data_IF_689572162150
#
_entry.id   IF_689572162150
#
_cell.length_a   1.000
_cell.length_b   1.000
_cell.length_c   1.000
_cell.angle_alpha   90.00
_cell.angle_beta   90.00
_cell.angle_gamma   90.00
#
_symmetry.space_group_name_H-M   'P 1'
#
loop_
_entity.id
_entity.type
_entity.pdbx_description
1 polymer ?
#
# COMPACT_ATOMS: atom_id res chain seq x y z
N UNK A 1 21.68 41.29 21.34
CA UNK A 1 20.29 41.18 20.75
C UNK A 1 20.36 40.13 19.50
N UNK A 2 19.88 39.12 20.09
CA UNK A 2 20.27 37.71 18.59
C UNK A 2 19.17 38.18 17.58
N UNK A 3 20.13 38.10 16.85
CA UNK A 3 19.21 37.95 15.29
C UNK A 3 18.80 36.66 14.93
N UNK A 4 17.41 37.21 14.81
CA UNK A 4 16.27 36.20 14.16
C UNK A 4 17.02 35.58 12.58
N UNK A 5 17.44 33.75 12.32
CA UNK A 5 17.51 33.27 11.54
C UNK A 5 16.54 33.29 10.85
N UNK A 6 16.77 33.84 9.62
CA UNK A 6 15.76 33.90 8.29
C UNK A 6 15.35 32.59 8.15
N UNK A 7 14.25 31.78 8.02
CA UNK A 7 13.78 30.42 7.96
C UNK A 7 14.21 30.86 5.93
N UNK A 8 15.05 30.30 5.45
CA UNK A 8 15.12 29.82 3.91
C UNK A 8 13.70 29.38 3.56
N UNK A 9 13.14 30.12 2.34
CA UNK A 9 12.60 29.35 1.27
C UNK A 9 12.43 27.97 1.67
N UNK A 10 11.58 27.16 1.85
CA UNK A 10 11.31 25.67 1.85
C UNK A 10 11.18 25.30 0.33
N UNK A 11 12.57 24.79 0.10
CA UNK A 11 12.32 24.29 -1.52
C UNK A 11 11.93 22.79 -1.17
N UNK A 12 10.43 22.71 -1.88
CA UNK A 12 9.28 21.87 -2.16
C UNK A 12 10.33 20.49 -3.06
N UNK A 13 10.80 20.82 -3.98
CA UNK A 13 11.49 20.12 -5.00
C UNK A 13 12.85 19.95 -4.53
N UNK A 14 13.82 20.38 -3.80
CA UNK A 14 14.93 19.44 -2.70
C UNK A 14 14.30 18.51 -1.72
N UNK A 15 13.38 18.66 -1.23
CA UNK A 15 12.54 17.51 -0.54
C UNK A 15 12.18 16.37 -0.96
N UNK A 16 11.10 16.49 -2.25
CA UNK A 16 11.06 15.39 -3.65
C UNK A 16 12.02 14.57 -3.74
N UNK A 17 13.05 15.20 -4.22
CA UNK A 17 14.17 14.69 -4.40
C UNK A 17 15.09 13.38 -3.30
N UNK A 18 14.62 13.53 -2.24
CA UNK A 18 14.98 12.88 -0.82
C UNK A 18 13.87 11.97 -0.24
N UNK A 19 12.98 12.29 -0.72
CA UNK A 19 11.69 11.16 -0.45
C UNK A 19 11.90 10.46 -1.43
N UNK A 20 11.57 9.15 -0.51
CA UNK A 20 12.01 7.48 -1.35
C UNK A 20 10.33 7.53 -2.05
N UNK A 21 10.77 6.83 -2.99
CA UNK A 21 9.57 6.82 -3.98
C UNK A 21 7.93 6.89 -3.67
N UNK A 22 7.39 7.46 -4.59
CA UNK A 22 6.22 8.07 -4.39
C UNK A 22 5.50 6.59 -3.78
N UNK A 23 4.77 7.18 -2.35
CA UNK A 23 4.22 5.75 -1.63
C UNK A 23 3.18 5.48 -2.55
N UNK A 24 2.78 4.14 -2.64
CA UNK A 24 2.52 3.12 -3.75
C UNK A 24 0.86 4.03 -3.61
N UNK A 25 0.29 3.93 -4.76
CA UNK A 25 -1.20 4.32 -4.80
C UNK A 25 -2.10 3.01 -3.73
N UNK A 26 -3.22 3.76 -3.15
CA UNK A 26 -3.96 2.70 -2.24
C UNK A 26 -4.27 1.75 -3.92
N UNK A 27 -4.68 1.83 -4.84
CA UNK A 27 -4.82 0.86 -5.69
C UNK A 27 -3.41 0.07 -5.61
N UNK A 28 -2.20 -0.18 -5.89
CA UNK A 28 -1.17 -0.39 -6.24
C UNK A 28 -1.08 -1.01 -5.01
N UNK A 29 -0.99 -1.28 -3.26
CA UNK A 29 -1.03 -1.44 -2.28
C UNK A 29 -1.90 -2.78 -2.41
N UNK A 30 -3.29 -2.08 -2.50
CA UNK A 30 -4.28 -3.16 -3.09
C UNK A 30 -3.79 -4.61 -3.33
N UNK A 31 -3.74 -4.26 -4.85
CA UNK A 31 -3.10 -5.48 -5.89
C UNK A 31 -1.74 -6.09 -5.13
N UNK A 32 -1.52 -5.42 -4.49
CA UNK A 32 -0.18 -6.25 -3.76
C UNK A 32 0.01 -7.19 -3.11
N UNK A 33 -1.40 -6.82 -2.09
CA UNK A 33 -1.86 -7.66 -0.44
C UNK A 33 -2.52 -8.34 -1.52
N UNK A 34 -2.90 -8.65 -2.55
CA UNK A 34 -4.04 -9.67 -3.08
C UNK A 34 -3.24 -10.89 -3.81
N UNK A 35 -2.08 -10.31 -4.52
CA UNK A 35 -1.12 -11.27 -5.51
C UNK A 35 -0.30 -11.94 -4.04
N UNK A 36 0.21 -11.52 -3.30
CA UNK A 36 0.87 -12.10 -2.15
C UNK A 36 0.01 -12.93 -1.49
N UNK A 37 -0.98 -12.59 -0.80
CA UNK A 37 -1.98 -13.71 -0.07
C UNK A 37 -2.11 -14.90 -0.92
N UNK A 38 -2.15 -14.62 -2.03
CA UNK A 38 -2.89 -15.68 -3.08
C UNK A 38 -1.64 -16.74 -3.12
N UNK A 39 -0.33 -16.58 -3.08
CA UNK A 39 0.78 -16.78 -3.19
C UNK A 39 1.48 -17.83 -2.09
N UNK A 40 1.29 -17.11 -1.43
CA UNK A 40 1.77 -17.72 0.47
C UNK A 40 0.41 -18.56 0.52
N UNK A 41 -0.84 -18.52 0.54
CA UNK A 41 -2.12 -19.24 0.38
C UNK A 41 -2.21 -20.11 -0.20
N UNK A 42 -1.16 -20.89 -1.19
CA UNK A 42 -0.55 -22.02 -1.93
C UNK A 42 0.30 -22.46 -1.44
N UNK A 43 1.26 -22.11 -0.84
CA UNK A 43 2.28 -22.21 0.05
C UNK A 43 1.75 -22.82 1.30
N UNK A 44 1.17 -22.28 1.90
CA UNK A 44 0.46 -22.27 3.22
C UNK A 44 -0.43 -24.15 3.02
N UNK A 45 -1.32 -24.23 2.24
CA UNK A 45 -1.45 -25.88 1.87
C UNK A 45 -0.87 -26.32 1.56
N UNK A 46 0.34 -26.22 0.60
CA UNK A 46 1.27 -27.11 0.57
C UNK A 46 1.94 -27.77 2.27
N UNK A 47 1.93 -26.92 2.88
CA UNK A 47 2.71 -26.84 4.30
C UNK A 47 1.43 -27.72 4.98
N UNK A 48 0.55 -27.93 4.47
CA UNK A 48 -1.27 -28.60 5.87
C UNK A 48 -1.37 -27.35 6.58
N UNK A 49 -0.70 -26.07 6.48
CA UNK A 49 -1.01 -24.99 7.48
C UNK A 49 -2.80 -24.30 7.30
N UNK A 50 -3.63 -25.13 7.73
CA UNK A 50 -5.09 -24.87 7.01
C UNK A 50 -5.35 -23.59 7.41
N UNK A 51 -5.47 -23.16 8.99
CA UNK A 51 -5.52 -21.80 9.50
C UNK A 51 -5.18 -20.57 9.17
N UNK A 52 -3.53 -21.09 8.78
CA UNK A 52 -2.67 -19.77 7.39
C UNK A 52 -3.45 -19.74 6.68
N UNK A 53 -3.58 -20.39 5.68
CA UNK A 53 -4.36 -20.69 4.23
C UNK A 53 -5.89 -19.86 4.57
N UNK A 54 -6.00 -20.12 5.68
CA UNK A 54 -7.63 -19.54 5.43
C UNK A 54 -7.39 -17.85 5.99
N UNK A 55 -6.48 -17.53 6.85
CA UNK A 55 -6.58 -16.27 7.14
C UNK A 55 -6.30 -15.40 5.63
N UNK A 56 -4.98 -16.17 5.08
CA UNK A 56 -4.39 -15.81 3.22
C UNK A 56 -5.67 -15.33 2.75
N UNK A 57 -6.51 -16.47 2.77
CA UNK A 57 -7.98 -16.28 1.62
C UNK A 57 -8.92 -14.90 2.41
N UNK A 58 -8.88 -15.06 3.58
CA UNK A 58 -9.40 -13.81 3.64
C UNK A 58 -8.85 -12.61 3.51
N UNK A 59 -7.80 -12.05 4.06
CA UNK A 59 -6.98 -10.44 3.25
C UNK A 59 -6.80 -10.68 1.85
N UNK A 60 -6.80 -11.91 0.87
CA UNK A 60 -6.68 -11.89 -0.17
C UNK A 60 -8.44 -11.33 -0.69
N UNK A 61 -9.36 -11.86 -0.45
CA UNK A 61 -10.56 -11.14 -0.38
C UNK A 61 -10.99 -9.43 0.20
N UNK A 62 -10.71 -9.17 0.97
CA UNK A 62 -10.41 -7.76 1.34
C UNK A 62 -9.85 -7.12 0.61
N UNK A 63 -8.64 -7.53 0.37
CA UNK A 63 -8.08 -7.00 -1.12
C UNK A 63 -8.71 -6.29 -2.03
N UNK A 64 -8.98 -7.47 -2.65
CA UNK A 64 -10.04 -7.74 -4.13
C UNK A 64 -11.41 -6.26 -3.69
N UNK A 65 -12.05 -6.44 -2.47
CA UNK A 65 -13.27 -5.69 -2.22
C UNK A 65 -12.44 -4.12 -2.71
N UNK A 66 -11.30 -3.60 -1.27
CA UNK A 66 -10.45 -2.64 -1.88
C UNK A 66 -10.30 -1.78 -3.07
N UNK A 67 -9.68 -2.94 -3.89
CA UNK A 67 -9.43 -2.43 -5.15
C UNK A 67 -10.96 -2.13 -5.60
N UNK A 68 -12.06 -2.58 -5.47
CA UNK A 68 -13.28 -2.84 -6.44
C UNK A 68 -14.18 -0.90 -5.97
N UNK A 69 -13.31 -1.00 -4.15
CA UNK A 69 -14.15 0.60 -3.84
C UNK A 69 -13.80 1.50 -4.37
N UNK A 70 -12.37 1.21 -4.30
CA UNK A 70 -11.44 2.15 -5.01
C UNK A 70 -11.51 2.84 -6.92
N UNK A 71 -11.58 1.66 -7.34
CA UNK A 71 -12.14 1.54 -8.77
C UNK A 71 -13.27 2.51 -8.80
N UNK A 72 -14.61 2.34 -8.17
CA UNK A 72 -15.76 2.47 -8.35
C UNK A 72 -15.59 4.61 -7.96
N UNK A 73 -14.89 4.54 -6.39
CA UNK A 73 -14.84 5.91 -6.50
C UNK A 73 -13.71 6.74 -7.53
N UNK A 74 -12.95 6.27 -8.30
CA UNK A 74 -12.80 6.68 -9.00
C UNK A 74 -13.46 7.19 -10.26
N UNK A 75 -14.87 6.28 -10.76
CA UNK A 75 -15.50 6.66 -11.79
C UNK A 75 -16.49 7.65 -11.28
N UNK A 76 -16.28 7.96 -10.42
CA UNK A 76 -17.20 8.64 -9.69
C UNK A 76 -16.93 9.76 -9.73
N UNK A 77 -15.59 10.08 -9.91
CA UNK A 77 -15.18 11.86 -10.00
C UNK A 77 -14.37 12.05 -11.24
#
# INVERSE_FOLDING_TARGET
MPTAKKILPYDDDARRAVLPAPPLSPFEVAAYIEGMAAELRVMARSAKLDALSYFLEMARIEASAQIEIIAERDLAN
#
